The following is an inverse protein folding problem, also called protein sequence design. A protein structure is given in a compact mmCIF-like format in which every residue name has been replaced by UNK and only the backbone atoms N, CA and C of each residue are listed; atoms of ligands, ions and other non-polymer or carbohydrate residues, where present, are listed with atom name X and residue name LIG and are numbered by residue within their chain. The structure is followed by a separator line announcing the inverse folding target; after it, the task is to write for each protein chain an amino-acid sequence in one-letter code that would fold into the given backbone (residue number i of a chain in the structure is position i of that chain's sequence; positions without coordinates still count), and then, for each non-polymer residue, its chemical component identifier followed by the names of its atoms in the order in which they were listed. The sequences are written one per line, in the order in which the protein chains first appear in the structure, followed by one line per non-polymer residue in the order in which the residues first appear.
data_IF_123817784800
#
_entry.id   IF_123817784800
#
_cell.length_a   1.000
_cell.length_b   1.000
_cell.length_c   1.000
_cell.angle_alpha   90.00
_cell.angle_beta   90.00
_cell.angle_gamma   90.00
#
_symmetry.space_group_name_H-M   'P 1'
#
loop_
_entity.id
_entity.type
_entity.pdbx_description
1 polymer ?
#
# COMPACT_ATOMS: atom_id res chain seq x y z
N UNK A 1 17.27 -22.32 -23.10
CA UNK A 1 17.35 -20.38 -23.55
C UNK A 1 16.77 -19.52 -22.33
N UNK A 2 17.74 -18.48 -21.72
CA UNK A 2 17.46 -18.43 -20.04
C UNK A 2 16.62 -16.72 -20.82
N UNK A 3 15.46 -16.59 -20.34
CA UNK A 3 14.33 -15.55 -20.73
C UNK A 3 15.41 -14.46 -20.03
N UNK A 4 15.88 -13.37 -20.78
CA UNK A 4 16.46 -12.52 -20.13
C UNK A 4 15.51 -11.30 -19.62
N UNK A 5 15.90 -11.55 -18.03
CA UNK A 5 15.65 -10.60 -17.10
C UNK A 5 15.79 -8.95 -17.26
N UNK A 6 15.56 -7.74 -17.53
CA UNK A 6 15.39 -6.41 -17.99
C UNK A 6 14.16 -5.86 -18.21
N UNK A 7 14.19 -4.68 -17.88
CA UNK A 7 13.09 -3.78 -18.08
C UNK A 7 12.86 -3.32 -19.51
N UNK A 8 11.54 -3.95 -19.63
CA UNK A 8 11.31 -3.43 -21.63
C UNK A 8 9.56 -2.92 -21.23
N UNK A 9 9.69 -1.79 -21.91
CA UNK A 9 7.98 -1.80 -22.03
C UNK A 9 7.48 -2.83 -23.27
N UNK A 10 8.20 -3.54 -23.52
CA UNK A 10 7.76 -5.15 -24.56
C UNK A 10 7.43 -5.89 -23.81
N UNK A 11 7.92 -5.87 -22.45
CA UNK A 11 7.96 -6.99 -21.36
C UNK A 11 6.96 -6.76 -20.13
N UNK A 12 6.20 -6.14 -20.08
CA UNK A 12 5.38 -5.38 -19.11
C UNK A 12 5.22 -6.25 -17.53
N UNK A 13 5.31 -7.58 -18.27
CA UNK A 13 4.86 -8.43 -16.43
C UNK A 13 6.48 -8.43 -16.20
N UNK A 14 7.22 -8.40 -16.86
CA UNK A 14 8.74 -8.92 -16.25
C UNK A 14 9.20 -7.45 -15.68
N UNK A 15 8.88 -6.49 -16.40
CA UNK A 15 9.10 -4.89 -16.16
C UNK A 15 7.84 -4.54 -14.35
N UNK A 16 6.95 -5.14 -14.01
CA UNK A 16 6.22 -5.38 -13.23
C UNK A 16 6.80 -5.54 -12.27
N UNK A 17 7.53 -7.12 -11.90
CA UNK A 17 8.14 -7.75 -10.96
C UNK A 17 9.14 -7.10 -10.65
N UNK A 18 10.58 -6.62 -11.70
CA UNK A 18 11.33 -6.12 -11.41
C UNK A 18 10.93 -4.57 -10.79
N UNK A 19 10.07 -3.77 -10.73
CA UNK A 19 9.19 -2.74 -10.50
C UNK A 19 9.36 -3.06 -8.56
N UNK A 20 8.45 -3.92 -8.70
CA UNK A 20 7.56 -4.38 -7.63
C UNK A 20 9.41 -4.86 -6.46
N UNK A 21 10.24 -5.98 -7.37
CA UNK A 21 11.46 -6.21 -6.39
C UNK A 21 12.05 -4.57 -6.37
N UNK A 22 12.28 -3.88 -6.92
CA UNK A 22 12.85 -2.72 -6.59
C UNK A 22 12.38 -1.87 -5.45
N UNK A 23 11.29 -1.37 -5.45
CA UNK A 23 10.76 -0.70 -4.33
C UNK A 23 10.77 -1.22 -3.44
N UNK A 24 10.61 -2.96 -2.60
CA UNK A 24 10.23 -2.99 -1.75
C UNK A 24 11.63 -3.75 -1.19
N UNK A 25 12.82 -3.67 -1.93
CA UNK A 25 14.24 -3.93 -1.78
C UNK A 25 15.14 -2.47 -1.82
N UNK A 26 14.52 -1.58 -2.43
CA UNK A 26 15.15 -0.09 -2.26
C UNK A 26 16.24 -0.43 -3.30
N UNK A 27 16.24 -1.73 -4.34
CA UNK A 27 17.57 -1.71 -5.01
C UNK A 27 17.15 -1.38 -6.26
N UNK A 28 18.23 -0.51 -6.96
CA UNK A 28 17.35 -0.25 -8.16
C UNK A 28 17.86 -1.39 -9.10
N UNK A 29 16.66 -1.05 -9.93
CA UNK A 29 16.41 -2.03 -10.98
C UNK A 29 17.40 -2.88 -12.19
N UNK A 30 18.26 -1.80 -12.76
CA UNK A 30 19.26 -2.34 -13.22
C UNK A 30 20.73 -3.34 -12.31
N UNK A 31 20.74 -3.25 -10.86
CA UNK A 31 21.33 -4.02 -10.25
C UNK A 31 20.78 -5.47 -10.00
N UNK A 32 19.38 -5.19 -10.20
CA UNK A 32 18.54 -6.56 -9.80
C UNK A 32 19.03 -6.91 -11.19
N UNK A 33 18.40 -6.46 -12.42
CA UNK A 33 18.86 -7.26 -13.75
C UNK A 33 20.05 -7.92 -13.58
N UNK A 34 21.17 -7.55 -12.88
CA UNK A 34 22.28 -7.57 -12.99
C UNK A 34 22.32 -8.86 -11.74
N UNK A 35 21.81 -9.03 -11.11
CA UNK A 35 22.23 -9.97 -9.92
C UNK A 35 21.45 -11.06 -10.60
N UNK A 36 20.06 -11.15 -11.14
CA UNK A 36 19.31 -12.07 -11.39
C UNK A 36 19.76 -12.45 -13.43
N UNK A 37 20.84 -12.08 -13.60
CA UNK A 37 21.21 -12.22 -15.32
C UNK A 37 21.64 -13.54 -15.74
N UNK A 38 21.14 -14.47 -15.88
CA UNK A 38 21.19 -16.09 -16.48
C UNK A 38 20.67 -17.36 -15.27
N UNK A 39 19.41 -16.00 -14.06
CA UNK A 39 18.95 -17.16 -13.14
C UNK A 39 17.64 -17.33 -14.15
N UNK A 40 17.46 -18.59 -13.16
CA UNK A 40 15.68 -18.72 -13.99
C UNK A 40 15.01 -18.24 -13.14
N UNK A 41 13.26 -18.17 -13.85
CA UNK A 41 12.47 -17.47 -13.58
C UNK A 41 11.87 -17.85 -11.75
N UNK A 42 11.79 -19.05 -11.91
CA UNK A 42 11.43 -19.34 -10.83
C UNK A 42 12.45 -18.75 -9.25
N UNK A 43 13.62 -18.72 -9.54
CA UNK A 43 14.69 -18.66 -8.63
C UNK A 43 13.91 -17.05 -8.40
N UNK A 44 14.06 -15.75 -9.51
CA UNK A 44 13.57 -14.78 -9.25
C UNK A 44 12.44 -14.35 -8.21
N UNK A 45 11.53 -15.06 -8.56
CA UNK A 45 9.77 -15.44 -7.98
C UNK A 45 10.14 -16.20 -6.68
N UNK A 46 10.90 -17.00 -6.31
CA UNK A 46 10.81 -17.12 -5.20
C UNK A 46 11.56 -16.21 -4.27
N UNK A 47 12.70 -15.31 -4.54
CA UNK A 47 13.38 -14.50 -4.12
C UNK A 47 12.68 -13.41 -3.75
N UNK A 48 11.88 -13.05 -4.84
CA UNK A 48 10.51 -11.96 -4.71
C UNK A 48 9.52 -12.27 -3.55
N UNK A 49 8.60 -13.58 -3.64
CA UNK A 49 8.32 -13.95 -2.71
C UNK A 49 8.54 -13.73 -1.47
N UNK A 50 9.81 -14.06 -1.11
CA UNK A 50 10.11 -13.79 0.46
C UNK A 50 10.40 -12.87 1.09
N UNK A 51 11.15 -11.78 -0.32
CA UNK A 51 11.17 -10.23 0.20
C UNK A 51 9.45 -9.55 0.42
N UNK A 52 8.75 -9.86 -0.11
CA UNK A 52 7.29 -9.28 0.09
C UNK A 52 6.59 -10.03 1.34
N UNK A 53 6.83 -10.96 1.86
CA UNK A 53 6.62 -11.73 3.10
C UNK A 53 7.09 -11.07 4.44
N UNK A 54 8.66 -10.84 4.21
CA UNK A 54 9.54 -10.17 4.85
C UNK A 54 8.91 -9.03 5.24
N UNK A 55 8.94 -7.71 4.32
CA UNK A 55 8.87 -6.73 4.09
C UNK A 55 7.01 -6.71 4.69
N UNK A 56 6.20 -7.00 4.21
CA UNK A 56 4.59 -6.76 4.65
C UNK A 56 4.59 -8.08 5.72
N UNK A 57 5.21 -8.06 6.55
CA UNK A 57 4.95 -9.07 7.71
C UNK A 57 4.94 -8.15 8.93
N UNK A 58 5.34 -7.05 9.33
CA UNK A 58 5.16 -6.15 10.05
C UNK A 58 4.04 -5.22 10.13
N UNK A 59 3.25 -5.05 9.13
CA UNK A 59 1.88 -4.82 8.92
C UNK A 59 0.72 -5.88 9.22
N UNK A 60 1.28 -7.00 8.78
CA UNK A 60 -0.03 -8.10 9.17
C UNK A 60 0.07 -8.13 10.87
N UNK A 61 1.09 -8.04 11.54
CA UNK A 61 1.39 -7.90 13.01
C UNK A 61 0.73 -7.12 13.50
N UNK A 62 1.12 -6.08 13.15
CA UNK A 62 0.25 -4.57 13.55
C UNK A 62 -1.64 -4.78 13.27
N UNK A 63 -1.96 -5.22 12.31
CA UNK A 63 -3.26 -5.33 12.14
C UNK A 63 -3.74 -6.58 12.92
N UNK A 64 -3.19 -7.55 13.15
CA UNK A 64 -3.52 -8.80 13.91
C UNK A 64 -3.69 -8.22 15.30
N UNK A 65 -2.63 -7.64 15.95
CA UNK A 65 -2.51 -6.71 17.13
C UNK A 65 -3.87 -5.62 16.99
N UNK A 66 -4.44 -4.81 16.51
CA UNK A 66 -5.12 -4.01 16.35
C UNK A 66 -6.71 -4.79 16.58
N UNK A 67 -6.94 -5.41 15.59
CA UNK A 67 -7.70 -6.24 15.84
C UNK A 67 -8.21 -6.95 17.05
N UNK A 68 -7.23 -7.34 17.87
CA UNK A 68 -7.17 -7.72 19.32
C UNK A 68 -7.51 -6.62 20.47
N UNK A 69 -7.77 -5.39 20.07
CA UNK A 69 -7.92 -4.50 20.60
C UNK A 69 -9.17 -3.66 20.59
N UNK A 70 -10.06 -3.79 20.95
CA UNK A 70 -11.62 -3.70 20.67
C UNK A 70 -12.06 -2.61 21.04
N UNK A 71 -11.52 -2.00 22.42
CA UNK A 71 -11.77 -0.75 22.65
C UNK A 71 -11.08 0.20 22.23
N UNK A 72 -9.67 -0.28 21.90
CA UNK A 72 -8.90 0.62 21.56
C UNK A 72 -9.07 1.69 20.29
N UNK A 73 -10.13 0.28 19.25
CA UNK A 73 -10.58 0.58 18.11
C UNK A 73 -11.71 1.66 18.18
N UNK A 74 -12.49 1.52 19.02
CA UNK A 74 -13.61 2.31 19.46
C UNK A 74 -12.86 3.65 19.63
N UNK A 75 -12.01 3.55 20.62
CA UNK A 75 -11.73 4.67 21.09
C UNK A 75 -11.20 6.04 19.94
N UNK A 76 -10.18 5.15 18.93
CA UNK A 76 -9.61 5.82 17.75
C UNK A 76 -11.25 6.42 16.78
N UNK A 77 -12.42 5.53 16.30
CA UNK A 77 -13.37 5.78 15.50
C UNK A 77 -14.43 6.75 16.35
N UNK A 78 -14.08 7.01 17.65
CA UNK A 78 -15.21 7.96 18.42
C UNK A 78 -14.13 9.42 18.40
N UNK A 79 -12.66 9.03 18.66
CA UNK A 79 -12.05 10.55 18.34
C UNK A 79 -12.45 11.26 16.99
N UNK A 80 -12.32 9.85 15.71
CA UNK A 80 -12.74 10.44 14.14
C UNK A 80 -13.50 10.76 13.96
N UNK A 81 -15.11 10.45 14.84
CA UNK A 81 -16.03 10.42 14.63
C UNK A 81 -16.20 11.82 14.72
N UNK A 82 -15.61 12.17 16.41
CA UNK A 82 -15.49 13.70 16.59
C UNK A 82 -15.22 14.86 15.79
N UNK A 83 -13.98 14.47 15.49
CA UNK A 83 -13.47 15.54 14.35
C UNK A 83 -14.23 15.97 12.73
N UNK A 84 -14.60 14.20 12.58
CA UNK A 84 -15.17 14.23 11.21
C UNK A 84 -16.64 15.63 11.34
N UNK A 85 -17.51 14.84 12.32
CA UNK A 85 -18.33 16.20 12.68
C UNK A 85 -18.44 17.14 12.93
N UNK A 86 -17.41 17.90 13.19
CA UNK A 86 -17.14 19.13 13.46
C UNK A 86 -16.79 20.10 11.88
N UNK A 87 -16.31 19.42 11.19
CA UNK A 87 -15.81 19.84 9.71
C UNK A 87 -17.45 19.70 8.89
N UNK A 88 -17.97 18.68 9.25
CA UNK A 88 -19.14 18.45 8.39
C UNK A 88 -20.66 19.34 8.86
N UNK A 89 -20.36 19.63 9.90
CA UNK A 89 -21.35 20.48 10.97
C UNK A 89 -21.47 21.93 9.72
N UNK A 90 -20.26 22.52 9.97
CA UNK A 90 -19.78 23.95 9.42
C UNK A 90 -19.93 23.83 8.19
N UNK A 91 -19.92 22.83 7.19
CA UNK A 91 -19.98 22.65 5.63
C UNK A 91 -21.64 22.70 5.57
N UNK A 92 -22.59 21.61 6.56
CA UNK A 92 -23.56 21.98 6.67
C UNK A 92 -24.38 22.79 7.11
N UNK A 93 -23.58 24.09 7.88
CA UNK A 93 -24.78 24.99 7.96
C UNK A 93 -24.25 26.17 6.82
N UNK A 94 -23.54 26.03 6.61
CA UNK A 94 -23.04 26.79 5.07
C UNK A 94 -24.33 26.71 4.22
N UNK A 95 -24.43 25.26 3.65
CA UNK A 95 -24.68 24.72 2.80
C UNK A 95 -26.34 25.07 3.14
N UNK A 96 -26.76 25.09 4.69
CA UNK A 96 -28.58 25.15 4.59
C UNK A 96 -28.86 26.50 4.63
N UNK A 97 -27.82 27.62 5.41
CA UNK A 97 -27.96 28.95 5.06
C UNK A 97 -28.21 29.37 3.41
N UNK A 98 -27.37 28.89 2.34
CA UNK A 98 -27.28 29.11 1.10
C UNK A 98 -28.72 28.40 0.41
N UNK A 99 -29.16 27.76 0.57
CA UNK A 99 -30.08 26.91 0.35
C UNK A 99 -31.54 27.72 1.20
N UNK A 100 -31.31 28.53 1.80
CA UNK A 100 -32.79 29.28 2.41
C UNK A 100 -33.30 28.31 3.87
N UNK A 101 -32.80 27.05 3.81
CA UNK A 101 -32.66 26.85 5.86
C UNK A 101 -32.34 26.49 6.79
N UNK A 102 -31.70 27.97 6.79
CA UNK A 102 -30.84 28.54 7.23
C UNK A 102 -31.54 29.44 9.03
N UNK A 103 -33.06 29.38 8.43
CA UNK A 103 -34.06 29.83 9.60
C UNK A 103 -35.09 29.35 10.29
N UNK A 104 -34.93 27.98 10.74
CA UNK A 104 -36.01 28.38 12.38
C UNK A 104 -35.46 27.94 13.40
#
# INVERSE_FOLDING_TARGET
MGSSYYYSSSKPGISNLLTIYSIFSDIPIAKIEKEFKGKGYKIFKEKLTQLLIEKLEPFRQKKKELENQQALLEKILENGRKRAQIIASQAMKKVRKNMGLGKI
#
